data_IF_148023266345
#
_entry.id   IF_148023266345
#
_cell.length_a   1.000
_cell.length_b   1.000
_cell.length_c   1.000
_cell.angle_alpha   90.00
_cell.angle_beta   90.00
_cell.angle_gamma   90.00
#
_symmetry.space_group_name_H-M   'P 1'
#
loop_
_entity.id
_entity.type
_entity.pdbx_description
1 polymer ?
#
# COMPACT_ATOMS: atom_id res chain seq x y z
N UNK A 1 -8.63 3.01 20.15
CA UNK A 1 -8.83 2.32 18.70
C UNK A 1 -8.89 2.96 17.81
N UNK A 2 -8.31 2.88 16.73
CA UNK A 2 -8.09 3.75 16.01
C UNK A 2 -9.25 3.37 14.64
N UNK A 3 -10.21 2.81 14.15
CA UNK A 3 -11.39 2.87 13.34
C UNK A 3 -10.90 3.11 12.44
N UNK A 4 -10.53 1.67 11.71
CA UNK A 4 -10.10 1.47 9.98
C UNK A 4 -10.97 1.99 9.50
N UNK A 5 -10.35 3.61 8.54
CA UNK A 5 -11.51 4.13 7.28
C UNK A 5 -11.54 2.84 6.63
N UNK A 6 -12.94 3.00 5.56
CA UNK A 6 -13.15 2.05 4.66
C UNK A 6 -12.40 1.13 3.71
N UNK A 7 -11.18 2.44 3.37
CA UNK A 7 -10.29 2.07 2.56
C UNK A 7 -8.78 1.01 3.16
N UNK A 8 -9.01 0.84 4.09
CA UNK A 8 -8.46 -0.23 5.42
C UNK A 8 -8.59 -2.06 4.63
N UNK A 9 -9.82 -2.52 4.15
CA UNK A 9 -10.14 -3.74 3.74
C UNK A 9 -10.70 -3.87 2.20
N UNK A 10 -10.21 -2.69 1.49
CA UNK A 10 -9.72 -2.81 0.27
C UNK A 10 -8.96 -4.09 0.13
N UNK A 11 -9.21 -5.00 -0.86
CA UNK A 11 -8.34 -6.37 -0.89
C UNK A 11 -7.58 -6.31 -2.42
N UNK A 12 -6.61 -6.71 -3.06
CA UNK A 12 -6.17 -6.71 -3.93
C UNK A 12 -7.21 -7.49 -5.14
N UNK A 13 -7.92 -8.62 -4.46
CA UNK A 13 -8.88 -8.95 -5.49
C UNK A 13 -9.71 -8.37 -5.85
N UNK A 14 -10.49 -7.18 -5.21
CA UNK A 14 -11.19 -6.67 -5.14
C UNK A 14 -11.07 -5.29 -6.29
N UNK A 15 -9.66 -5.06 -6.08
CA UNK A 15 -9.25 -3.63 -7.18
C UNK A 15 -9.21 -4.83 -8.69
N UNK A 16 -9.72 -4.10 -9.70
CA UNK A 16 -9.87 -4.71 -11.44
C UNK A 16 -8.57 -3.76 -11.82
N UNK A 17 -8.18 -2.85 -11.83
CA UNK A 17 -7.17 -2.41 -12.81
C UNK A 17 -5.87 -3.57 -13.17
N UNK A 18 -5.40 -3.26 -13.77
CA UNK A 18 -3.98 -4.51 -14.20
C UNK A 18 -3.20 -3.97 -13.55
N UNK A 19 -2.76 -2.44 -13.52
CA UNK A 19 -1.48 -2.04 -12.56
C UNK A 19 -2.04 -0.88 -11.37
N UNK A 20 -0.67 -1.31 -10.71
CA UNK A 20 -1.57 -0.68 -8.85
C UNK A 20 -0.31 0.43 -9.17
N UNK A 21 -0.81 1.58 -9.01
CA UNK A 21 0.08 2.42 -8.57
C UNK A 21 0.72 2.67 -6.93
N UNK A 22 1.58 2.68 -6.85
CA UNK A 22 2.02 3.02 -5.35
C UNK A 22 3.07 4.31 -5.51
N UNK A 23 2.62 5.22 -4.09
CA UNK A 23 3.49 6.45 -4.04
C UNK A 23 3.58 6.74 -2.71
N UNK A 24 4.55 7.10 -2.96
CA UNK A 24 5.41 7.95 -0.50
C UNK A 24 5.52 9.66 -1.14
N UNK A 25 5.01 10.12 -0.34
CA UNK A 25 4.99 11.71 -0.08
C UNK A 25 6.08 11.83 0.71
N UNK A 26 6.81 11.05 1.60
CA UNK A 26 7.47 11.77 2.48
C UNK A 26 8.90 10.93 1.56
N UNK A 27 8.93 9.92 1.46
CA UNK A 27 10.82 9.79 0.82
C UNK A 27 10.61 9.87 -0.59
N UNK A 28 9.37 10.46 -1.73
CA UNK A 28 9.39 10.32 -2.89
C UNK A 28 9.05 9.07 -3.67
N UNK A 29 9.25 8.12 -3.07
CA UNK A 29 9.13 6.79 -3.99
C UNK A 29 7.70 6.39 -4.54
N UNK A 30 7.79 6.53 -5.93
CA UNK A 30 6.80 6.12 -6.53
C UNK A 30 7.69 5.15 -7.71
N UNK A 31 5.89 4.40 -8.26
CA UNK A 31 6.29 3.32 -8.75
C UNK A 31 4.62 2.24 -9.17
N UNK A 32 4.54 1.61 -10.21
CA UNK A 32 3.68 0.86 -11.04
C UNK A 32 3.90 -0.28 -10.86
N UNK A 33 3.14 -1.31 -10.53
CA UNK A 33 3.46 -2.44 -10.02
C UNK A 33 2.24 -3.75 -10.62
N UNK A 34 2.63 -4.22 -11.66
CA UNK A 34 1.10 -5.05 -11.97
C UNK A 34 0.19 -6.10 -11.11
N UNK A 35 -0.49 -6.07 -11.29
CA UNK A 35 -1.27 -6.30 -10.44
C UNK A 35 -1.17 -8.04 -9.77
N UNK A 36 -1.35 -9.27 -11.15
CA UNK A 36 -0.35 -10.27 -11.48
C UNK A 36 0.46 -10.76 -10.34
N UNK A 37 1.58 -9.59 -10.48
CA UNK A 37 3.07 -9.68 -9.69
C UNK A 37 2.66 -9.55 -8.21
N UNK A 38 1.74 -8.72 -8.03
CA UNK A 38 1.14 -8.35 -6.60
C UNK A 38 0.45 -9.54 -5.95
N UNK A 39 -0.58 -10.41 -6.70
CA UNK A 39 -0.90 -11.50 -6.34
C UNK A 39 -0.27 -12.48 -6.23
N UNK A 40 0.83 -12.33 -7.13
CA UNK A 40 2.07 -14.02 -7.09
C UNK A 40 2.84 -13.98 -5.76
N UNK A 41 2.69 -12.16 -5.58
CA UNK A 41 4.09 -11.92 -3.79
C UNK A 41 3.48 -12.14 -2.84
N UNK A 42 1.68 -11.80 -3.04
CA UNK A 42 1.50 -11.12 -1.41
C UNK A 42 0.04 -11.78 -1.55
N UNK A 43 -0.53 -12.63 -2.56
CA UNK A 43 -1.86 -13.24 -2.84
C UNK A 43 -3.19 -12.27 -2.68
N UNK A 44 -3.97 -12.64 -3.53
CA UNK A 44 -5.38 -11.71 -3.79
C UNK A 44 -6.09 -11.79 -2.72
N UNK A 45 -5.88 -12.13 -1.63
CA UNK A 45 -6.89 -11.83 -0.39
C UNK A 45 -6.29 -10.77 0.57
N UNK A 46 -4.36 -9.97 0.11
CA UNK A 46 -4.24 -8.93 0.63
C UNK A 46 -4.90 -7.81 1.22
N UNK A 47 -5.14 -6.64 1.61
CA UNK A 47 -5.79 -6.11 1.55
C UNK A 47 -4.34 -4.91 1.25
N UNK A 48 -4.94 -3.40 1.12
CA UNK A 48 -4.26 -2.55 0.64
C UNK A 48 -3.28 -2.13 1.77
N UNK A 49 -3.95 -1.86 2.85
CA UNK A 49 -3.13 -1.35 4.31
C UNK A 49 -1.84 -2.28 4.16
N UNK A 50 -2.24 -3.82 4.22
CA UNK A 50 -0.76 -4.64 4.54
C UNK A 50 0.34 -4.74 2.85
N UNK A 51 -0.42 -4.63 2.20
CA UNK A 51 0.55 -3.99 1.07
C UNK A 51 1.05 -2.62 0.90
N UNK A 52 0.58 -1.63 1.29
CA UNK A 52 1.27 -0.44 2.06
C UNK A 52 2.31 -0.85 2.66
N UNK A 53 2.22 -1.50 4.21
CA UNK A 53 3.63 -2.14 5.17
C UNK A 53 4.40 -2.61 4.38
N UNK A 54 4.25 -3.44 3.67
CA UNK A 54 5.33 -4.32 2.55
C UNK A 54 6.17 -3.46 1.23
N UNK A 55 5.47 -2.65 1.00
CA UNK A 55 6.05 -1.55 0.14
C UNK A 55 6.90 -0.86 0.86
N UNK A 56 6.06 -0.23 1.97
CA UNK A 56 6.83 0.85 2.53
C UNK A 56 8.32 0.09 3.26
N UNK A 57 8.49 -1.18 3.32
CA UNK A 57 9.93 -1.67 3.65
C UNK A 57 11.19 -1.05 2.85
N UNK A 58 11.68 -0.69 3.72
CA UNK A 58 13.36 0.09 2.83
C UNK A 58 12.86 1.39 3.36
N UNK A 59 11.53 2.63 3.39
CA UNK A 59 11.38 3.89 4.15
C UNK A 59 12.13 3.94 5.23
N UNK A 60 12.73 4.74 5.63
CA UNK A 60 13.73 5.37 6.98
C UNK A 60 12.05 5.97 7.64
N UNK A 61 11.80 5.94 7.19
CA UNK A 61 10.19 6.67 8.13
C UNK A 61 9.07 5.94 8.25
N UNK A 62 9.55 4.29 7.82
CA UNK A 62 8.57 2.99 8.72
C UNK A 62 8.48 2.71 9.91
N UNK A 63 10.29 2.96 10.13
CA UNK A 63 10.28 2.42 11.54
C UNK A 63 11.08 3.14 12.56
N UNK A 64 10.60 4.68 12.48
CA UNK A 64 10.72 5.69 13.69
C UNK A 64 10.03 5.11 15.01
N UNK A 65 10.70 5.60 15.70
CA UNK A 65 10.38 5.46 17.34
C UNK A 65 9.18 6.33 17.64
N UNK A 66 8.72 7.16 17.06
CA UNK A 66 7.05 7.71 17.09
C UNK A 66 5.83 6.45 15.98
N UNK A 67 6.44 5.37 15.73
CA UNK A 67 5.58 4.69 14.68
C UNK A 67 5.99 4.76 13.11
N UNK A 68 4.98 4.30 12.51
CA UNK A 68 4.91 4.40 11.05
C UNK A 68 4.41 5.58 10.59
N UNK A 69 5.36 6.59 10.27
CA UNK A 69 5.56 7.65 9.34
C UNK A 69 5.77 7.74 7.58
N UNK A 70 5.22 6.34 7.36
CA UNK A 70 5.61 6.00 5.83
C UNK A 70 3.92 6.65 5.28
N UNK A 71 4.82 7.74 4.56
CA UNK A 71 3.43 8.39 3.52
C UNK A 71 3.03 7.47 2.59
N UNK A 72 3.17 6.85 2.50
CA UNK A 72 3.22 5.63 1.32
C UNK A 72 1.36 5.48 0.83
N UNK A 73 0.64 5.31 -0.41
CA UNK A 73 -0.23 5.45 -0.55
C UNK A 73 -0.68 5.06 -1.38
N UNK A 74 -1.83 4.66 -2.22
CA UNK A 74 -2.07 4.08 -3.65
C UNK A 74 -3.05 5.20 -4.26
N UNK A 75 -2.65 6.28 -5.12
CA UNK A 75 -3.27 6.94 -5.77
C UNK A 75 -4.32 6.66 -6.45
N UNK A 76 -4.28 5.27 -7.05
CA UNK A 76 -5.67 4.70 -7.95
C UNK A 76 -6.72 3.96 -7.02
N UNK A 77 -6.41 4.50 -5.74
CA UNK A 77 -7.94 4.41 -4.72
C UNK A 77 -8.51 5.16 -4.18
N UNK A 78 -8.13 6.98 -4.83
CA UNK A 78 -8.61 7.99 -5.07
C UNK A 78 -8.88 8.36 -3.57
N UNK A 79 -7.76 8.92 -2.65
CA UNK A 79 -7.71 9.14 -1.45
C UNK A 79 -8.18 10.51 -1.37
#
# INVERSE_FOLDING_TARGET
MARPGPLSDVRLKDYREPVIEFSCRRCGRHGTIERKLLVKAFGAGVSFAGLRRRMAMGCERMQTPEGDKCGAHFPCLGT
#
